data_IF_455004647137
#
_entry.id   IF_455004647137
#
_cell.length_a   1.000
_cell.length_b   1.000
_cell.length_c   1.000
_cell.angle_alpha   90.00
_cell.angle_beta   90.00
_cell.angle_gamma   90.00
#
_symmetry.space_group_name_H-M   'P 1'
#
loop_
_entity.id
_entity.type
_entity.pdbx_description
1 polymer ?
#
# COMPACT_ATOMS: atom_id res chain seq x y z
N UNK A 1 -12.97 -0.28 0.89
CA UNK A 1 -12.90 0.91 0.41
C UNK A 1 -14.10 0.54 -1.12
N UNK A 2 -15.04 -0.12 -0.44
CA UNK A 2 -16.45 -0.05 -0.60
C UNK A 2 -17.38 0.88 0.63
N UNK A 3 -16.88 0.83 1.33
CA UNK A 3 -17.54 1.08 2.98
C UNK A 3 -17.37 2.86 3.09
N UNK A 4 -16.77 3.38 2.48
CA UNK A 4 -17.22 4.80 2.76
C UNK A 4 -18.20 5.38 1.61
N UNK A 5 -18.69 6.23 1.27
CA UNK A 5 -19.27 6.88 0.56
C UNK A 5 -18.29 7.96 0.27
N UNK A 6 -18.27 8.44 -0.87
CA UNK A 6 -17.43 9.43 -1.47
C UNK A 6 -16.16 9.37 -2.05
N UNK A 7 -14.96 7.79 -1.28
CA UNK A 7 -14.10 7.92 -1.73
C UNK A 7 -13.88 6.93 -2.65
N UNK A 8 -13.54 7.54 -3.82
CA UNK A 8 -13.21 6.93 -5.17
C UNK A 8 -12.07 6.59 -5.41
N UNK A 9 -11.08 6.77 -4.58
CA UNK A 9 -9.52 6.48 -5.23
C UNK A 9 -8.93 5.68 -3.61
N UNK A 10 -7.48 5.02 -4.16
CA UNK A 10 -6.33 4.66 -3.51
C UNK A 10 -5.45 4.91 -3.43
N UNK A 11 -4.70 5.36 -2.67
CA UNK A 11 -3.35 5.84 -2.64
C UNK A 11 -2.48 4.57 -2.32
N UNK A 12 -1.32 5.03 -3.82
CA UNK A 12 -0.58 3.92 -3.70
C UNK A 12 0.38 4.14 -2.87
N UNK A 13 0.67 2.71 -1.36
CA UNK A 13 2.01 2.68 -1.05
C UNK A 13 2.99 2.21 -1.54
N UNK A 14 4.26 3.16 -1.40
CA UNK A 14 5.77 2.93 -1.44
C UNK A 14 5.95 3.78 -2.93
N UNK A 15 5.49 5.24 -3.19
CA UNK A 15 5.33 5.82 -4.52
C UNK A 15 5.26 6.62 -3.79
N UNK A 16 6.47 7.63 -4.45
CA UNK A 16 6.45 9.45 -3.87
C UNK A 16 6.52 9.28 -2.52
N UNK A 17 6.13 10.00 -1.23
CA UNK A 17 6.46 10.25 0.07
C UNK A 17 5.75 9.12 0.95
N UNK A 18 4.61 7.96 0.64
CA UNK A 18 3.91 7.52 0.71
C UNK A 18 4.94 6.08 1.27
N UNK A 19 5.17 6.06 2.69
CA UNK A 19 6.54 5.34 2.90
C UNK A 19 5.14 3.43 2.76
N UNK A 20 6.15 2.71 2.07
CA UNK A 20 5.89 1.14 2.30
C UNK A 20 5.60 0.84 3.55
N UNK A 21 4.53 -0.38 3.72
CA UNK A 21 4.47 -1.52 4.98
C UNK A 21 5.40 -1.95 5.51
N UNK A 22 6.57 -2.29 6.28
CA UNK A 22 7.62 -2.68 7.05
C UNK A 22 7.07 -3.75 7.28
N UNK A 23 7.75 -4.96 6.97
CA UNK A 23 7.37 -7.04 7.75
C UNK A 23 6.43 -7.11 6.84
N UNK A 24 5.52 -6.60 5.77
CA UNK A 24 4.75 -7.41 5.03
C UNK A 24 5.31 -8.83 4.03
N UNK A 25 4.98 -9.69 4.48
CA UNK A 25 5.37 -10.86 3.46
C UNK A 25 4.73 -11.70 2.61
N UNK A 26 3.25 -10.91 2.34
CA UNK A 26 2.37 -10.92 1.78
C UNK A 26 1.84 -10.16 0.94
N UNK A 27 1.32 -10.41 -0.48
CA UNK A 27 1.00 -9.00 -0.87
C UNK A 27 1.83 -7.95 -1.10
N UNK A 28 3.10 -7.73 -0.56
CA UNK A 28 3.83 -7.05 -0.76
C UNK A 28 4.14 -5.77 -1.77
N UNK A 29 3.50 -6.09 -3.21
CA UNK A 29 3.27 -4.90 -4.04
C UNK A 29 2.37 -4.34 -4.02
N UNK A 30 1.06 -4.23 -3.30
CA UNK A 30 0.36 -3.17 -3.45
C UNK A 30 0.16 -2.55 -1.75
N UNK A 31 1.25 -2.79 -1.08
CA UNK A 31 1.75 -2.25 0.35
C UNK A 31 3.00 -1.48 0.23
N UNK A 32 3.80 -1.55 -1.29
CA UNK A 32 5.02 -0.99 -1.02
C UNK A 32 6.19 -1.39 -0.15
N UNK A 33 6.12 -3.17 0.01
CA UNK A 33 6.95 -3.77 0.92
C UNK A 33 8.00 -4.23 -0.10
N UNK A 34 9.37 -4.02 0.33
CA UNK A 34 10.43 -4.65 -0.65
C UNK A 34 10.27 -6.05 -0.05
N UNK A 35 10.59 -7.00 -1.20
CA UNK A 35 11.67 -8.39 -0.54
C UNK A 35 12.41 -8.09 0.01
N UNK A 36 12.39 -8.51 0.72
CA UNK A 36 13.66 -9.25 1.77
C UNK A 36 14.32 -9.84 1.17
N UNK A 37 15.87 -9.62 1.14
CA UNK A 37 16.65 -10.36 0.15
C UNK A 37 16.91 -11.68 1.19
#
# INVERSE_FOLDING_TARGET
MRDLPGVRYKIIRGALDAAGVKNRKQARSRYGAKRAK
#
